data_IF_022459669585
#
_entry.id   IF_022459669585
#
_cell.length_a   1.000
_cell.length_b   1.000
_cell.length_c   1.000
_cell.angle_alpha   90.00
_cell.angle_beta   90.00
_cell.angle_gamma   90.00
#
_symmetry.space_group_name_H-M   'P 1'
#
loop_
_entity.id
_entity.type
_entity.pdbx_description
1 polymer ?
#
# COMPACT_ATOMS: atom_id res chain seq x y z
N UNK A 1 15.99 10.41 22.22
CA UNK A 1 15.33 10.94 21.49
C UNK A 1 15.99 10.89 19.93
N UNK A 2 17.32 11.21 19.89
CA UNK A 2 18.48 11.24 18.94
C UNK A 2 18.19 9.53 18.41
N UNK A 3 18.82 8.94 19.29
CA UNK A 3 19.13 7.62 18.92
C UNK A 3 17.79 6.74 18.14
N UNK A 4 16.79 6.74 18.70
CA UNK A 4 15.79 6.37 18.70
C UNK A 4 15.20 6.63 17.13
N UNK A 5 15.19 8.48 16.89
CA UNK A 5 15.22 8.63 15.36
C UNK A 5 15.93 8.30 14.20
N UNK A 6 17.17 8.43 15.15
CA UNK A 6 18.40 7.43 13.52
C UNK A 6 17.79 5.93 13.34
N UNK A 7 17.55 5.57 14.88
CA UNK A 7 17.15 4.02 14.10
C UNK A 7 16.09 3.69 13.40
N UNK A 8 14.87 4.74 13.44
CA UNK A 8 13.37 4.34 12.54
C UNK A 8 14.10 4.58 11.47
N UNK A 9 14.41 6.51 11.37
CA UNK A 9 14.57 6.78 10.13
C UNK A 9 15.64 6.74 9.28
N UNK A 10 16.98 6.29 10.13
CA UNK A 10 18.15 5.87 9.34
C UNK A 10 18.30 4.76 8.96
N UNK A 11 18.12 3.85 10.01
CA UNK A 11 18.66 2.32 9.59
C UNK A 11 17.46 1.61 9.14
N UNK A 12 16.18 1.60 9.80
CA UNK A 12 14.92 0.60 9.23
C UNK A 12 14.65 0.81 8.29
N UNK A 13 14.58 1.68 7.43
CA UNK A 13 14.72 1.54 5.92
C UNK A 13 15.86 0.52 5.04
N UNK A 14 16.51 1.03 5.67
CA UNK A 14 17.94 0.08 5.07
C UNK A 14 17.92 -1.27 5.21
N UNK A 15 17.88 -1.68 6.33
CA UNK A 15 17.32 -3.13 6.70
C UNK A 15 15.91 -3.37 6.37
N UNK A 16 15.46 -3.01 6.34
CA UNK A 16 13.74 -3.56 5.65
C UNK A 16 14.11 -3.89 4.39
N UNK A 17 15.07 -3.17 3.46
CA UNK A 17 15.41 -3.30 1.78
C UNK A 17 16.22 -4.73 2.11
N UNK A 18 16.99 -4.48 2.63
CA UNK A 18 17.88 -5.42 2.69
C UNK A 18 17.49 -7.22 3.41
N UNK A 19 16.29 -7.17 3.72
CA UNK A 19 15.60 -8.47 4.36
C UNK A 19 14.43 -8.37 3.36
N UNK A 20 13.74 -7.96 2.68
CA UNK A 20 12.92 -7.76 1.45
C UNK A 20 13.69 -8.59 0.67
N UNK A 21 15.12 -7.72 0.20
CA UNK A 21 15.28 -8.27 -1.38
C UNK A 21 16.28 -9.53 -1.09
N UNK A 22 17.35 -9.82 -0.29
CA UNK A 22 17.87 -11.08 0.12
C UNK A 22 16.99 -12.10 0.50
N UNK A 23 15.51 -11.86 1.36
CA UNK A 23 15.01 -12.96 1.80
C UNK A 23 14.25 -13.45 0.89
N UNK A 24 13.78 -12.48 -0.29
CA UNK A 24 12.82 -12.73 -1.44
C UNK A 24 14.01 -13.57 -2.35
N UNK A 25 15.30 -13.77 -2.33
CA UNK A 25 16.27 -14.19 -3.61
C UNK A 25 16.57 -15.53 -2.70
N UNK A 26 16.68 -15.75 -1.17
CA UNK A 26 16.89 -17.04 -0.77
C UNK A 26 15.70 -17.68 -1.19
N UNK A 27 14.53 -16.86 -0.89
CA UNK A 27 13.04 -17.95 -0.93
C UNK A 27 13.01 -18.58 -2.34
N UNK A 28 13.65 -17.55 -3.30
CA UNK A 28 13.14 -17.64 -4.64
C UNK A 28 14.56 -18.99 -4.93
N UNK A 29 15.48 -19.17 -4.11
CA UNK A 29 16.73 -20.02 -4.65
C UNK A 29 16.31 -21.19 -3.63
N UNK A 30 15.68 -21.72 -2.72
CA UNK A 30 15.31 -22.59 -1.89
C UNK A 30 13.98 -23.06 -1.83
N UNK A 31 13.09 -22.22 -1.69
CA UNK A 31 11.69 -22.11 -2.05
C UNK A 31 11.22 -22.09 -2.66
N UNK A 32 10.79 -22.63 -3.60
CA UNK A 32 10.44 -22.36 -5.23
C UNK A 32 8.80 -23.04 -5.17
N UNK A 33 8.98 -24.31 -4.75
CA UNK A 33 7.62 -24.51 -4.53
C UNK A 33 6.50 -23.62 -3.43
N UNK A 34 6.72 -23.21 -2.49
CA UNK A 34 6.04 -21.99 -1.85
C UNK A 34 5.82 -20.80 -2.48
N UNK A 35 6.51 -20.80 -3.63
CA UNK A 35 6.48 -18.81 -4.59
C UNK A 35 4.78 -19.42 -5.30
N UNK A 36 4.05 -19.21 -4.85
CA UNK A 36 2.82 -19.04 -5.20
C UNK A 36 1.82 -18.05 -4.97
N UNK A 37 0.89 -17.73 -5.21
CA UNK A 37 -0.02 -16.85 -4.69
C UNK A 37 -1.20 -17.31 -4.11
N UNK A 38 -1.13 -18.63 -3.61
CA UNK A 38 -2.04 -19.57 -3.04
C UNK A 38 -3.23 -19.11 -3.41
N UNK A 39 -3.96 -19.36 -4.50
CA UNK A 39 -5.27 -18.67 -4.79
C UNK A 39 -6.46 -19.82 -3.58
N UNK A 40 -7.33 -19.02 -3.28
CA UNK A 40 -8.67 -19.64 -3.03
C UNK A 40 -9.77 -19.19 -3.26
N UNK A 41 -9.53 -19.35 -5.02
CA UNK A 41 -10.28 -19.06 -5.55
C UNK A 41 -11.74 -20.24 -5.75
N UNK A 42 -11.20 -21.88 -5.94
CA UNK A 42 -11.77 -22.80 -5.57
C UNK A 42 -12.62 -22.98 -4.64
N UNK A 43 -12.71 -22.56 -3.52
CA UNK A 43 -13.51 -22.80 -1.98
C UNK A 43 -14.58 -21.83 -2.30
N UNK A 44 -14.63 -20.35 -2.94
CA UNK A 44 -15.29 -19.80 -3.22
C UNK A 44 -15.00 -18.64 -4.38
N UNK A 45 -15.51 -18.12 -5.57
CA UNK A 45 -15.28 -17.18 -6.78
C UNK A 45 -16.00 -16.29 -6.87
N UNK A 46 -17.39 -15.97 -6.40
CA UNK A 46 -18.46 -15.27 -6.49
C UNK A 46 -18.04 -14.09 -5.99
N UNK A 47 -17.53 -14.32 -4.52
CA UNK A 47 -17.17 -12.62 -3.99
C UNK A 47 -15.97 -12.18 -4.38
N UNK A 48 -14.97 -13.48 -4.91
CA UNK A 48 -13.40 -12.70 -5.37
C UNK A 48 -13.64 -12.53 -6.19
N UNK A 49 -14.50 -12.50 -7.19
CA UNK A 49 -14.75 -11.99 -8.75
C UNK A 49 -15.02 -10.60 -8.79
N UNK A 50 -15.68 -10.18 -7.93
CA UNK A 50 -15.77 -8.26 -7.41
C UNK A 50 -14.61 -7.70 -6.59
N UNK A 51 -14.35 -8.41 -5.89
CA UNK A 51 -13.45 -8.10 -4.55
C UNK A 51 -11.79 -7.98 -5.01
N UNK A 52 -11.53 -9.19 -5.68
CA UNK A 52 -10.34 -9.33 -6.41
C UNK A 52 -9.88 -8.23 -7.07
N UNK A 53 -10.43 -8.17 -8.19
CA UNK A 53 -9.82 -6.41 -8.86
C UNK A 53 -10.17 -5.56 -8.26
N UNK A 54 -10.99 -5.38 -7.65
CA UNK A 54 -11.29 -3.76 -6.46
C UNK A 54 -10.17 -3.60 -5.75
N UNK A 55 -9.98 -4.99 -5.09
CA UNK A 55 -8.76 -4.21 -4.29
C UNK A 55 -7.20 -4.34 -4.87
N UNK A 56 -7.13 -5.24 -6.35
CA UNK A 56 -5.81 -5.15 -6.91
C UNK A 56 -5.70 -3.93 -7.48
N UNK A 57 -6.74 -3.63 -8.64
CA UNK A 57 -7.04 -2.00 -9.32
C UNK A 57 -6.56 -1.30 -8.81
N UNK A 58 -7.37 -1.23 -7.25
CA UNK A 58 -6.95 -0.07 -6.22
C UNK A 58 -5.72 -0.02 -5.50
N UNK A 59 -4.82 -0.80 -5.01
CA UNK A 59 -4.36 -1.11 -4.86
C UNK A 59 -2.47 -0.67 -5.77
N UNK A 60 -2.63 -0.94 -7.13
CA UNK A 60 -2.19 -0.70 -7.93
C UNK A 60 -1.92 0.79 -8.49
N UNK A 61 -3.48 1.33 -8.42
CA UNK A 61 -3.27 2.85 -8.08
C UNK A 61 -2.76 3.32 -7.38
N UNK A 62 -2.70 3.20 -6.06
CA UNK A 62 -2.12 3.34 -4.75
C UNK A 62 -0.75 3.03 -5.26
N UNK A 63 -0.15 2.37 -5.47
CA UNK A 63 1.13 2.44 -5.90
C UNK A 63 2.09 3.54 -7.21
N UNK A 64 0.73 3.37 -7.69
CA UNK A 64 1.38 4.06 -8.87
C UNK A 64 1.24 5.45 -8.81
N UNK A 65 -0.03 5.95 -7.84
CA UNK A 65 0.25 7.32 -7.02
C UNK A 65 1.55 7.84 -5.93
N UNK A 66 2.15 6.75 -5.23
CA UNK A 66 3.59 6.66 -4.47
C UNK A 66 4.32 6.75 -5.57
N UNK A 67 4.60 5.85 -6.44
CA UNK A 67 5.35 6.01 -7.39
C UNK A 67 5.80 7.70 -7.87
N UNK A 68 4.75 7.85 -8.45
CA UNK A 68 5.03 9.19 -9.46
C UNK A 68 4.88 10.62 -8.24
N UNK A 69 4.16 10.53 -6.99
CA UNK A 69 4.19 11.08 -5.63
C UNK A 69 5.62 11.50 -4.82
N UNK A 70 6.74 10.73 -5.08
CA UNK A 70 7.91 10.80 -4.23
C UNK A 70 8.83 10.67 -5.30
N UNK A 71 9.13 9.85 -6.62
CA UNK A 71 9.96 9.63 -7.27
C UNK A 71 10.33 10.68 -8.52
N UNK A 72 8.85 11.47 -8.67
CA UNK A 72 8.74 12.87 -9.80
C UNK A 72 9.21 13.99 -8.86
N UNK A 73 10.22 14.39 -8.98
CA UNK A 73 11.43 15.68 -8.45
C UNK A 73 10.09 17.21 -9.17
N UNK A 74 9.81 18.02 -7.92
CA UNK A 74 9.73 19.12 -8.38
C UNK A 74 10.29 19.94 -9.75
N UNK A 75 11.25 19.95 -10.12
CA UNK A 75 11.73 20.54 -11.43
C UNK A 75 11.14 20.26 -12.58
N UNK A 76 10.80 18.59 -12.49
CA UNK A 76 10.24 18.31 -13.74
C UNK A 76 8.98 18.35 -14.40
N UNK A 77 7.84 18.93 -12.79
CA UNK A 77 6.86 19.61 -12.89
C UNK A 77 6.63 20.94 -12.95
N UNK A 78 7.33 21.43 -12.31
CA UNK A 78 7.62 23.00 -13.06
C UNK A 78 7.93 23.38 -14.77
N UNK A 79 8.40 22.28 -15.31
CA UNK A 79 8.79 22.32 -16.36
C UNK A 79 8.27 22.02 -17.61
N UNK A 80 6.88 21.16 -16.54
CA UNK A 80 6.05 20.60 -17.55
C UNK A 80 4.59 21.59 -17.35
N UNK A 81 4.90 23.04 -16.33
CA UNK A 81 3.53 23.65 -16.22
C UNK A 81 2.38 22.99 -15.72
N UNK A 82 2.79 21.88 -14.64
CA UNK A 82 1.56 21.24 -14.01
C UNK A 82 1.68 22.36 -12.52
N UNK A 83 0.57 22.82 -12.39
CA UNK A 83 0.52 23.49 -10.96
C UNK A 83 0.30 23.01 -9.99
N UNK A 84 0.98 23.08 -8.99
CA UNK A 84 0.69 22.62 -7.45
C UNK A 84 -0.35 22.43 -7.01
N UNK A 85 -1.50 23.10 -7.23
CA UNK A 85 -3.07 23.00 -6.88
C UNK A 85 -2.93 21.64 -7.50
N UNK A 86 -2.80 21.38 -9.07
CA UNK A 86 -3.55 19.89 -9.54
C UNK A 86 -2.88 19.27 -9.07
N UNK A 87 -1.57 19.29 -8.90
CA UNK A 87 -1.18 18.01 -8.15
C UNK A 87 -1.68 17.69 -6.84
N UNK A 88 -2.01 18.42 -6.11
CA UNK A 88 -2.75 17.87 -4.88
C UNK A 88 -3.85 17.56 -4.84
N UNK A 89 -4.83 18.66 -5.86
CA UNK A 89 -6.01 18.10 -6.15
C UNK A 89 -6.03 16.76 -6.87
N UNK A 90 -5.23 16.56 -7.92
CA UNK A 90 -5.17 14.84 -8.24
C UNK A 90 -4.52 14.09 -7.43
N UNK A 91 -3.38 14.11 -6.34
CA UNK A 91 -3.42 13.42 -5.15
C UNK A 91 -4.46 13.15 -4.25
N UNK A 92 -5.62 13.82 -3.74
CA UNK A 92 -6.43 13.86 -3.57
C UNK A 92 -7.65 13.24 -3.85
N UNK A 93 -7.83 13.63 -5.00
CA UNK A 93 -9.24 12.83 -5.81
C UNK A 93 -8.91 11.27 -6.03
N UNK A 94 -7.47 11.47 -6.34
CA UNK A 94 -7.22 9.75 -7.65
C UNK A 94 -6.20 9.01 -6.37
N UNK A 95 -5.88 9.87 -5.58
CA UNK A 95 -4.92 8.73 -4.20
C UNK A 95 -6.32 8.46 -3.55
N UNK A 96 -7.04 9.57 -2.95
CA UNK A 96 -7.97 9.25 -2.11
C UNK A 96 -9.21 7.93 -2.75
N UNK A 97 -9.56 7.92 -3.99
CA UNK A 97 -10.59 6.74 -4.67
C UNK A 97 -10.10 5.79 -4.79
N UNK A 98 -8.55 5.67 -5.30
CA UNK A 98 -7.58 4.65 -5.43
C UNK A 98 -7.33 3.75 -3.76
N UNK A 99 -7.24 4.63 -3.30
CA UNK A 99 -7.17 4.37 -1.30
C UNK A 99 -8.80 3.49 -0.84
N UNK A 100 -9.80 4.76 -1.16
CA UNK A 100 -11.05 3.97 -1.15
C UNK A 100 -11.55 2.59 -1.35
N UNK A 101 -10.92 2.13 -2.25
CA UNK A 101 -11.23 1.28 -3.70
C UNK A 101 -10.66 0.46 -3.18
N UNK A 102 -9.27 0.53 -2.45
CA UNK A 102 -8.74 -1.18 -2.15
C UNK A 102 -9.01 -1.12 -0.58
N UNK A 103 -9.21 -0.03 0.12
CA UNK A 103 -10.06 -0.55 1.33
C UNK A 103 -11.11 -1.29 1.28
N UNK A 104 -12.56 -0.69 0.56
CA UNK A 104 -13.83 -1.90 0.36
C UNK A 104 -13.26 -2.83 -0.43
N UNK A 105 -12.29 -3.28 -1.27
CA UNK A 105 -12.05 -4.23 -1.27
C UNK A 105 -10.96 -5.64 -0.90
N UNK A 106 -10.11 -4.65 0.31
CA UNK A 106 -9.81 -5.84 1.12
C UNK A 106 -10.94 -6.31 2.01
N UNK A 107 -11.49 -4.95 3.14
CA UNK A 107 -12.35 -5.10 3.62
C UNK A 107 -13.86 -6.60 3.48
N UNK A 108 -13.98 -6.58 1.89
CA UNK A 108 -14.90 -7.49 1.40
C UNK A 108 -14.29 -8.58 1.31
N UNK A 109 -12.30 -9.12 0.84
CA UNK A 109 -11.87 -9.98 1.08
C UNK A 109 -11.62 -10.47 2.65
N UNK A 110 -11.61 -9.81 3.39
CA UNK A 110 -11.52 -9.86 4.59
C UNK A 110 -12.98 -10.79 4.95
N UNK A 111 -13.65 -9.89 5.00
CA UNK A 111 -15.73 -10.93 4.85
C UNK A 111 -15.47 -12.02 4.58
N UNK A 112 -15.32 -12.18 2.88
CA UNK A 112 -14.93 -13.66 2.27
C UNK A 112 -14.14 -14.77 2.80
N UNK A 113 -13.07 -14.47 3.89
CA UNK A 113 -12.31 -15.08 4.62
C UNK A 113 -12.87 -15.65 5.86
N UNK A 114 -13.36 -14.45 6.32
CA UNK A 114 -14.52 -14.92 7.84
C UNK A 114 -15.74 -15.22 7.26
N UNK A 115 -16.23 -15.38 6.23
CA UNK A 115 -17.69 -15.94 6.29
C UNK A 115 -17.35 -17.40 5.51
N UNK A 116 -16.35 -17.83 4.99
CA UNK A 116 -16.13 -19.31 4.37
C UNK A 116 -14.85 -19.61 5.17
N UNK A 117 -15.82 -21.14 5.65
CA UNK A 117 -14.87 -21.73 6.55
C UNK A 117 -13.40 -22.60 6.42
N UNK A 118 -14.00 -22.93 4.49
CA UNK A 118 -12.59 -23.67 4.11
C UNK A 118 -11.90 -22.89 3.62
N UNK A 119 -12.00 -21.33 3.42
CA UNK A 119 -10.85 -20.41 3.12
C UNK A 119 -10.29 -20.27 4.90
N UNK A 120 -10.95 -19.64 5.73
CA UNK A 120 -10.65 -19.64 6.75
C UNK A 120 -9.24 -20.94 7.40
N UNK A 121 -9.69 -22.15 7.09
CA UNK A 121 -9.16 -22.91 7.83
C UNK A 121 -7.74 -23.59 6.88
N UNK A 122 -7.86 -22.86 5.45
CA UNK A 122 -6.46 -22.95 4.88
C UNK A 122 -5.67 -21.65 5.11
N UNK A 123 -5.95 -20.73 5.34
CA UNK A 123 -5.41 -19.42 6.15
C UNK A 123 -4.33 -19.63 6.38
N UNK A 124 -2.83 -19.15 5.63
CA UNK A 124 -1.73 -19.42 6.30
C UNK A 124 -1.32 -18.70 7.61
N UNK A 125 0.25 -18.91 8.54
CA UNK A 125 0.08 -17.84 9.50
C UNK A 125 0.31 -16.60 9.51
N UNK A 126 1.28 -16.49 8.18
CA UNK A 126 1.59 -15.15 7.51
C UNK A 126 0.62 -14.33 7.38
N UNK A 127 -0.79 -14.98 6.19
CA UNK A 127 -1.96 -14.22 6.12
C UNK A 127 -2.75 -13.72 7.47
N UNK A 128 -2.72 -14.37 8.35
CA UNK A 128 -3.09 -13.80 9.67
C UNK A 128 -2.25 -12.46 10.60
N UNK A 129 -1.02 -12.32 9.75
CA UNK A 129 -0.29 -11.20 10.14
C UNK A 129 -0.26 -10.25 8.93
N UNK A 130 -0.33 -10.28 7.52
CA UNK A 130 -0.76 -9.49 6.42
C UNK A 130 -1.52 -8.70 6.47
N UNK A 131 -2.93 -9.71 6.56
CA UNK A 131 -4.16 -8.34 6.61
C UNK A 131 -4.09 -7.91 7.50
N UNK A 132 -3.91 -7.90 8.69
CA UNK A 132 -4.10 -6.84 9.94
C UNK A 132 -3.34 -5.74 9.59
N UNK A 133 -1.89 -6.19 9.39
CA UNK A 133 -0.88 -5.08 8.78
C UNK A 133 -1.40 -4.47 7.86
N UNK A 134 -1.59 -4.55 6.57
CA UNK A 134 -2.35 -4.08 5.23
C UNK A 134 -3.45 -3.16 5.90
N UNK A 135 -4.76 -3.34 6.30
CA UNK A 135 -5.61 -2.68 6.99
C UNK A 135 -4.98 -1.49 7.75
N UNK A 136 -4.08 -1.82 8.36
CA UNK A 136 -3.84 -0.31 9.24
C UNK A 136 -3.10 0.49 8.58
N UNK A 137 -2.08 0.03 7.31
CA UNK A 137 -1.10 0.62 6.71
C UNK A 137 -1.73 1.97 5.61
N UNK A 138 -3.38 1.03 5.47
CA UNK A 138 -4.30 1.73 4.04
C UNK A 138 -5.29 2.76 5.02
N UNK A 139 -5.44 2.22 6.36
CA UNK A 139 -5.84 3.30 6.97
C UNK A 139 -5.03 4.18 7.37
N UNK A 140 -3.97 4.08 7.56
CA UNK A 140 -3.43 5.17 8.18
C UNK A 140 -3.14 6.20 7.12
N UNK A 141 -2.89 5.47 5.57
CA UNK A 141 -2.55 6.47 4.67
C UNK A 141 -3.94 7.60 4.26
N UNK A 142 -4.93 6.85 4.13
CA UNK A 142 -6.30 7.24 4.27
C UNK A 142 -6.30 8.26 5.40
N UNK A 143 -5.98 8.15 6.36
CA UNK A 143 -5.79 9.13 7.45
C UNK A 143 -5.23 10.60 7.37
N UNK A 144 -4.04 10.36 6.39
CA UNK A 144 -3.04 10.93 6.15
C UNK A 144 -3.54 11.82 5.15
N UNK A 145 -3.93 11.63 4.09
CA UNK A 145 -4.73 12.14 3.23
C UNK A 145 -5.88 12.58 3.68
N UNK A 146 -6.80 12.21 4.41
CA UNK A 146 -7.72 13.31 4.82
C UNK A 146 -7.77 14.68 5.52
N UNK A 147 -6.21 14.15 6.53
CA UNK A 147 -5.55 15.44 7.16
C UNK A 147 -5.28 16.36 6.38
N UNK A 148 -4.51 16.03 5.06
CA UNK A 148 -3.93 16.50 4.21
C UNK A 148 -5.33 17.56 3.60
N UNK A 149 -5.94 17.16 3.34
CA UNK A 149 -7.76 17.95 3.20
C UNK A 149 -8.15 18.89 3.65
N UNK A 150 -7.70 18.61 5.37
CA UNK A 150 -8.74 19.46 6.12
C UNK A 150 -7.01 20.69 6.82
N UNK A 151 -6.11 20.36 6.72
CA UNK A 151 -5.01 21.33 7.06
C UNK A 151 -5.31 22.80 6.33
N UNK A 152 -5.10 23.59 7.03
CA UNK A 152 -5.37 25.40 6.41
C UNK A 152 -4.06 25.66 5.79
N UNK A 153 -3.02 24.78 5.53
CA UNK A 153 -1.72 25.32 5.03
C UNK A 153 -1.36 24.21 3.87
N UNK A 154 -1.60 24.16 3.30
CA UNK A 154 -0.50 23.39 2.21
C UNK A 154 0.67 22.39 2.41
N UNK A 155 0.93 21.06 3.41
CA UNK A 155 1.80 20.83 3.26
C UNK A 155 2.09 20.03 2.13
N UNK A 156 3.65 20.28 1.75
CA UNK A 156 3.86 20.15 0.74
C UNK A 156 4.79 18.77 1.29
N UNK A 157 3.95 17.93 0.70
CA UNK A 157 5.19 16.20 1.10
C UNK A 157 6.09 16.10 0.44
N UNK A 158 6.54 16.49 -0.82
CA UNK A 158 7.73 16.21 -1.46
C UNK A 158 8.97 16.87 -0.86
N UNK A 159 8.73 18.34 0.17
CA UNK A 159 9.70 18.60 0.94
C UNK A 159 9.93 17.93 1.76
N UNK A 160 9.27 17.40 2.44
CA UNK A 160 9.16 16.42 4.14
C UNK A 160 9.46 14.75 3.27
N UNK A 161 8.56 14.61 3.08
CA UNK A 161 8.17 12.81 2.65
C UNK A 161 8.91 12.25 1.71
N UNK A 162 9.20 13.32 0.43
CA UNK A 162 10.19 12.19 -0.69
C UNK A 162 11.48 12.68 -0.98
N UNK A 163 12.16 13.46 0.30
CA UNK A 163 13.75 13.56 0.71
C UNK A 163 14.16 12.26 1.35
N UNK A 164 13.20 11.50 1.97
CA UNK A 164 13.78 10.33 2.62
C UNK A 164 13.54 9.50 1.76
#
# INVERSE_FOLDING_TARGET
MRHLHTALWGVLPYLTLVVLVAGTAWRYRYDRFGFTTRSSQLHESRLLRIAGPLFHYGLLFVIAGHVAGLLVPESLTDRLHVSEHLYHANALIAGGTAGLATLAGLALLLFRRLRTPAIRAATSRSDRVVYPLLLTVVLAGLTATASGATAASTYDYRLGVSVW
#
